data_IF_672270218249
#
_entry.id   IF_672270218249
#
_cell.length_a   1.000
_cell.length_b   1.000
_cell.length_c   1.000
_cell.angle_alpha   90.00
_cell.angle_beta   90.00
_cell.angle_gamma   90.00
#
_symmetry.space_group_name_H-M   'P 1'
#
loop_
_entity.id
_entity.type
_entity.pdbx_description
1 polymer ?
#
# COMPACT_ATOMS: atom_id res chain seq x y z
N UNK A 1 -9.06 -5.87 23.78
CA UNK A 1 -8.62 -6.60 22.82
C UNK A 1 -7.47 -6.02 22.35
N UNK A 2 -6.42 -6.12 21.79
CA UNK A 2 -5.56 -5.76 21.49
C UNK A 2 -5.73 -5.53 19.68
N UNK A 3 -5.46 -4.41 19.19
CA UNK A 3 -6.30 -3.60 17.81
C UNK A 3 -5.92 -4.65 16.55
N UNK A 4 -5.89 -4.91 15.66
CA UNK A 4 -5.58 -5.48 14.87
C UNK A 4 -4.04 -5.02 14.00
N UNK A 5 -3.26 -5.62 13.09
CA UNK A 5 -2.64 -5.27 12.46
C UNK A 5 -2.85 -4.65 11.19
N UNK A 6 -2.94 -3.65 10.53
CA UNK A 6 -3.49 -3.53 9.58
C UNK A 6 -2.25 -3.51 8.44
N UNK A 7 -3.42 -4.58 7.66
CA UNK A 7 -2.11 -4.52 6.11
C UNK A 7 -2.64 -4.03 5.11
N UNK A 8 -2.01 -3.13 4.48
CA UNK A 8 -2.45 -2.75 2.68
C UNK A 8 -1.72 -3.02 1.82
N UNK A 9 -2.19 -3.01 1.23
CA UNK A 9 -2.02 -4.30 -0.34
C UNK A 9 -2.36 -3.50 -1.79
N UNK A 10 -1.71 -4.20 -2.89
CA UNK A 10 -2.22 -4.18 -4.26
C UNK A 10 -1.36 -5.24 -4.98
N UNK A 11 -2.56 -6.19 -5.23
CA UNK A 11 -2.09 -7.64 -6.13
C UNK A 11 -1.44 -7.31 -7.45
N UNK A 12 -0.88 -5.97 -7.80
CA UNK A 12 0.31 -5.76 -8.80
C UNK A 12 1.76 -6.09 -8.12
N UNK A 13 1.93 -5.76 -6.81
CA UNK A 13 2.76 -5.42 -5.96
C UNK A 13 3.09 -6.84 -5.68
N UNK A 14 4.83 -7.85 -6.43
CA UNK A 14 5.44 -8.29 -6.16
C UNK A 14 5.90 -9.02 -4.33
N UNK A 15 6.20 -7.80 -4.04
CA UNK A 15 6.79 -7.47 -2.32
C UNK A 15 5.35 -7.77 -1.67
N UNK A 16 4.07 -6.63 -2.47
CA UNK A 16 2.49 -7.23 -1.60
C UNK A 16 2.26 -9.13 -1.17
N UNK A 17 2.37 -9.84 -2.59
CA UNK A 17 2.52 -10.90 -2.40
C UNK A 17 3.57 -11.69 -1.34
N UNK A 18 4.85 -11.17 -1.49
CA UNK A 18 5.51 -11.85 -0.12
C UNK A 18 5.62 -11.41 0.84
N UNK A 19 4.34 -9.95 1.58
CA UNK A 19 4.03 -10.05 2.32
C UNK A 19 2.51 -10.90 3.07
N UNK A 20 2.31 -10.90 1.92
CA UNK A 20 0.80 -11.73 1.89
C UNK A 20 0.89 -13.13 2.54
N UNK A 21 2.15 -14.00 1.92
CA UNK A 21 2.41 -15.09 2.32
C UNK A 21 2.91 -14.99 4.31
N UNK A 22 3.15 -14.16 4.80
CA UNK A 22 3.64 -14.09 5.94
C UNK A 22 3.04 -13.37 7.51
N UNK A 23 2.13 -12.41 6.70
CA UNK A 23 1.57 -11.36 7.72
C UNK A 23 0.56 -11.87 8.77
N UNK A 24 0.10 -12.68 8.51
CA UNK A 24 -1.01 -13.80 9.07
C UNK A 24 -0.42 -14.74 10.27
N UNK A 25 0.41 -15.37 9.78
CA UNK A 25 1.09 -16.63 10.68
C UNK A 25 2.20 -15.67 11.70
N UNK A 26 2.69 -14.31 11.29
CA UNK A 26 3.12 -13.44 12.24
C UNK A 26 2.73 -12.83 13.27
N UNK A 27 1.24 -12.67 12.24
CA UNK A 27 0.07 -12.10 13.69
C UNK A 27 -0.26 -13.32 14.45
N UNK A 28 -0.10 -13.88 14.11
CA UNK A 28 -1.00 -15.17 14.75
C UNK A 28 0.15 -15.67 16.24
N UNK A 29 1.42 -15.43 15.72
CA UNK A 29 2.22 -15.88 16.49
C UNK A 29 2.40 -15.05 17.96
N UNK A 30 1.68 -13.83 17.31
CA UNK A 30 1.72 -12.70 18.91
C UNK A 30 0.46 -12.65 19.45
N UNK A 31 -0.62 -13.58 19.06
CA UNK A 31 -1.82 -13.31 19.30
C UNK A 31 -2.78 -12.18 18.92
N UNK A 32 -2.10 -11.37 18.01
CA UNK A 32 -3.08 -10.19 16.80
C UNK A 32 -3.58 -11.26 15.43
N UNK A 33 -4.69 -10.45 15.02
CA UNK A 33 -5.31 -10.25 13.96
C UNK A 33 -4.96 -9.38 12.85
N UNK A 34 -5.14 -9.51 11.51
CA UNK A 34 -4.64 -8.51 10.74
C UNK A 34 -5.89 -8.19 9.78
N UNK A 35 -5.92 -6.97 9.60
CA UNK A 35 -6.79 -6.92 8.75
C UNK A 35 -6.18 -6.48 7.36
N UNK A 36 -6.92 -6.54 6.44
CA UNK A 36 -6.09 -6.17 4.83
C UNK A 36 -7.09 -5.21 4.45
N UNK A 37 -6.35 -4.61 3.46
CA UNK A 37 -6.97 -3.27 3.34
C UNK A 37 -6.12 -2.95 1.60
N UNK A 38 -7.02 -3.36 0.92
CA UNK A 38 -7.25 -3.62 -0.83
C UNK A 38 -6.62 -2.33 -0.80
N UNK A 39 -5.88 -1.86 -1.96
CA UNK A 39 -5.18 -0.45 -2.43
C UNK A 39 -5.48 -0.19 -3.86
N UNK A 40 -5.10 0.78 -4.65
CA UNK A 40 -4.59 1.20 -6.01
C UNK A 40 -2.87 1.55 -5.73
N UNK A 41 -2.50 0.88 -5.90
CA UNK A 41 -0.90 1.93 -6.34
C UNK A 41 -0.97 2.77 -7.66
N UNK A 42 -1.89 2.39 -8.65
CA UNK A 42 -2.14 3.69 -9.48
C UNK A 42 -2.60 4.82 -9.43
N UNK A 43 -3.38 4.93 -8.19
CA UNK A 43 -3.99 6.03 -7.13
C UNK A 43 -2.87 6.66 -6.70
N UNK A 44 -2.27 5.91 -6.25
CA UNK A 44 -0.49 6.26 -5.03
C UNK A 44 0.38 6.99 -5.93
N UNK A 45 0.40 6.33 -6.87
CA UNK A 45 1.27 6.95 -8.34
C UNK A 45 1.33 8.11 -8.87
N UNK A 46 -0.22 8.12 -9.34
CA UNK A 46 -0.52 9.69 -9.41
C UNK A 46 -0.59 10.53 -8.67
N UNK A 47 -0.53 10.36 -7.71
CA UNK A 47 -0.49 11.47 -6.33
C UNK A 47 1.17 11.77 -6.15
N UNK A 48 1.93 11.10 -6.27
CA UNK A 48 3.33 11.10 -5.61
C UNK A 48 4.11 11.37 -6.99
N UNK A 49 3.41 11.06 -7.98
CA UNK A 49 4.55 11.43 -9.44
C UNK A 49 5.77 9.96 -9.84
N UNK A 50 5.25 9.15 -9.04
CA UNK A 50 5.81 7.48 -8.93
C UNK A 50 5.24 6.80 -10.37
N UNK A 51 6.07 5.90 -10.40
CA UNK A 51 5.58 4.26 -11.47
C UNK A 51 6.13 3.21 -11.29
N UNK A 52 5.31 2.16 -11.48
CA UNK A 52 5.77 0.55 -10.79
C UNK A 52 7.15 0.66 -11.04
N UNK A 53 7.57 -0.31 -10.11
CA UNK A 53 8.75 -0.18 -10.07
C UNK A 53 9.64 -0.70 -11.58
N UNK A 54 9.02 -2.03 -11.97
CA UNK A 54 9.75 -2.50 -12.81
C UNK A 54 9.58 -1.25 -14.26
N UNK A 55 9.01 -0.35 -14.20
CA UNK A 55 8.82 0.59 -15.12
C UNK A 55 10.23 1.26 -15.04
N UNK A 56 10.38 1.76 -13.94
CA UNK A 56 11.30 2.62 -13.55
C UNK A 56 12.91 2.65 -14.11
N UNK A 57 13.18 3.68 -15.07
CA UNK A 57 15.01 3.27 -15.65
C UNK A 57 15.73 3.14 -14.52
N UNK A 58 17.00 2.46 -14.91
CA UNK A 58 17.61 1.46 -13.93
C UNK A 58 17.36 0.79 -12.90
N UNK A 59 16.10 1.00 -12.57
CA UNK A 59 15.77 0.10 -11.20
C UNK A 59 15.01 -1.16 -11.71
N UNK A 60 14.27 -1.15 -12.52
CA UNK A 60 13.27 -1.85 -13.20
C UNK A 60 14.38 -3.46 -13.56
N UNK A 61 15.55 -3.61 -14.41
CA UNK A 61 15.88 -4.79 -14.37
C UNK A 61 16.35 -5.27 -12.49
N UNK A 62 16.92 -4.08 -11.89
CA UNK A 62 17.59 -4.74 -10.62
C UNK A 62 16.00 -5.49 -10.05
N UNK A 63 15.00 -5.16 -9.95
CA UNK A 63 13.80 -5.42 -9.51
C UNK A 63 13.19 -6.63 -9.59
N UNK A 64 13.08 -6.77 -11.01
CA UNK A 64 13.19 -8.33 -11.50
C UNK A 64 13.86 -9.82 -10.91
N UNK A 65 15.06 -8.91 -10.96
CA UNK A 65 16.65 -10.00 -10.11
C UNK A 65 15.62 -10.10 -8.48
N UNK A 66 15.69 -9.08 -7.85
CA UNK A 66 15.45 -8.63 -6.57
C UNK A 66 13.93 -9.60 -6.53
N UNK A 67 13.01 -9.27 -7.23
CA UNK A 67 11.78 -10.08 -6.42
C UNK A 67 12.23 -11.98 -7.07
N UNK A 68 12.87 -12.29 -7.47
CA UNK A 68 13.57 -13.79 -7.61
C UNK A 68 14.45 -14.29 -6.66
N UNK A 69 15.27 -13.23 -6.16
CA UNK A 69 16.11 -13.57 -5.08
C UNK A 69 15.27 -13.26 -4.11
N UNK A 70 14.63 -12.29 -3.48
CA UNK A 70 13.97 -12.31 -2.32
C UNK A 70 12.90 -13.69 -2.11
N UNK A 71 12.07 -14.10 -3.07
CA UNK A 71 11.52 -15.17 -3.51
C UNK A 71 11.90 -16.61 -2.56
N UNK A 72 13.53 -16.67 -3.26
CA UNK A 72 14.24 -17.42 -3.47
C UNK A 72 15.24 -17.84 -1.47
N UNK A 73 14.97 -16.77 -1.41
CA UNK A 73 15.50 -16.38 0.20
C UNK A 73 15.08 -16.71 1.01
N UNK A 74 13.42 -16.60 0.59
CA UNK A 74 12.63 -16.49 2.17
C UNK A 74 11.88 -18.01 1.45
N UNK A 75 12.01 -18.91 0.44
CA UNK A 75 11.63 -19.98 0.04
C UNK A 75 10.08 -19.98 -0.57
N UNK A 76 9.56 -19.10 -0.66
CA UNK A 76 8.28 -18.48 -1.78
C UNK A 76 8.20 -19.40 -3.04
N UNK A 77 7.05 -19.56 -3.54
CA UNK A 77 7.37 -20.47 -4.80
C UNK A 77 6.52 -18.62 -5.23
N UNK A 78 7.47 -18.53 -6.79
CA UNK A 78 7.20 -17.00 -7.27
C UNK A 78 7.37 -17.65 -8.84
N UNK A 79 6.67 -17.03 -9.41
CA UNK A 79 6.94 -16.65 -11.11
C UNK A 79 6.65 -15.47 -11.37
N UNK A 80 7.55 -15.05 -11.90
CA UNK A 80 7.87 -12.99 -13.14
C UNK A 80 6.23 -13.27 -13.74
N UNK A 81 5.25 -12.60 -13.30
CA UNK A 81 3.74 -12.41 -14.31
C UNK A 81 4.38 -12.20 -15.57
N UNK A 82 3.15 -12.57 -16.76
CA UNK A 82 3.77 -12.29 -18.11
C UNK A 82 2.66 -11.11 -18.67
N UNK A 83 1.75 -10.94 -17.40
CA UNK A 83 0.66 -9.49 -17.72
C UNK A 83 0.80 -8.86 -16.88
N UNK A 84 2.23 -8.27 -17.22
CA UNK A 84 2.69 -6.79 -16.21
C UNK A 84 2.75 -5.68 -16.70
N UNK A 85 2.78 -4.34 -16.36
CA UNK A 85 1.60 -4.27 -14.75
C UNK A 85 -0.03 -4.40 -15.58
N UNK A 86 -1.02 -4.89 -14.68
CA UNK A 86 -2.18 -4.78 -14.98
C UNK A 86 -3.14 -4.29 -14.19
N UNK A 87 -4.62 -3.85 -14.69
CA UNK A 87 -5.63 -3.52 -13.60
C UNK A 87 -5.55 -4.33 -12.61
N UNK A 88 -5.61 -3.92 -11.35
CA UNK A 88 -6.06 -4.88 -10.15
C UNK A 88 -7.78 -4.54 -9.42
N UNK A 89 -8.01 -2.98 -9.79
CA UNK A 89 -9.70 -2.65 -9.68
C UNK A 89 -10.31 -3.33 -9.33
N UNK A 90 -11.06 -4.37 -9.86
CA UNK A 90 -11.84 -5.92 -9.56
C UNK A 90 -11.56 -6.48 -8.46
N UNK A 91 -10.34 -7.02 -8.89
CA UNK A 91 -9.93 -8.06 -7.44
C UNK A 91 -10.00 -7.26 -5.93
N UNK A 92 -9.89 -5.55 -6.16
CA UNK A 92 -9.79 -5.07 -4.80
C UNK A 92 -11.17 -4.78 -4.42
N UNK A 93 -12.09 -4.69 -5.50
CA UNK A 93 -13.26 -4.57 -5.03
C UNK A 93 -14.03 -5.65 -4.46
N UNK A 94 -13.98 -6.82 -5.06
CA UNK A 94 -14.02 -8.43 -5.02
C UNK A 94 -13.71 -8.07 -3.40
N UNK A 95 -12.66 -8.38 -3.03
CA UNK A 95 -12.09 -8.49 -1.39
C UNK A 95 -13.37 -7.57 -0.25
N UNK A 96 -12.94 -6.53 -0.69
CA UNK A 96 -14.08 -5.84 0.05
C UNK A 96 -15.62 -5.69 0.10
N UNK A 97 -15.84 -6.48 -0.74
CA UNK A 97 -17.31 -7.07 -1.50
C UNK A 97 -17.20 -8.27 -0.64
N UNK A 98 -16.86 -8.82 -0.31
CA UNK A 98 -16.37 -10.37 0.45
C UNK A 98 -16.32 -9.86 1.91
N UNK A 99 -15.24 -8.88 2.37
CA UNK A 99 -14.97 -8.38 3.60
C UNK A 99 -16.80 -8.01 4.58
N UNK A 100 -17.51 -6.83 3.40
CA UNK A 100 -18.65 -6.77 3.50
C UNK A 100 -20.11 -7.84 3.80
N UNK A 101 -19.86 -8.79 3.56
CA UNK A 101 -21.11 -10.12 2.88
C UNK A 101 -20.67 -11.43 3.18
N UNK A 102 -19.14 -11.85 3.55
CA UNK A 102 -18.95 -12.95 3.90
C UNK A 102 -17.70 -13.11 5.02
N UNK A 103 -17.15 -11.65 5.44
CA UNK A 103 -16.06 -11.58 6.63
C UNK A 103 -14.67 -11.42 6.10
N UNK A 104 -13.92 -11.39 7.14
CA UNK A 104 -12.66 -11.23 6.43
C UNK A 104 -12.02 -12.77 6.18
N UNK A 105 -12.23 -13.68 6.72
CA UNK A 105 -11.55 -15.00 6.57
C UNK A 105 -11.98 -15.33 5.47
N UNK A 106 -13.01 -15.36 4.59
CA UNK A 106 -13.41 -15.64 3.01
C UNK A 106 -12.67 -14.26 2.22
N UNK A 107 -12.86 -13.08 2.42
CA UNK A 107 -11.99 -12.18 1.75
C UNK A 107 -10.69 -12.40 1.79
N UNK A 108 -9.85 -12.71 2.83
CA UNK A 108 -8.60 -12.95 3.00
C UNK A 108 -8.23 -14.42 2.30
N UNK A 109 -8.85 -15.26 2.07
CA UNK A 109 -8.34 -16.76 1.32
C UNK A 109 -8.59 -16.25 0.25
N UNK A 110 -9.48 -15.54 -0.41
CA UNK A 110 -9.92 -14.90 -1.66
C UNK A 110 -8.44 -13.91 -2.27
N UNK A 111 -8.21 -13.16 -1.20
CA UNK A 111 -6.89 -11.97 -1.28
C UNK A 111 -5.97 -13.06 -2.36
N UNK A 112 -5.58 -13.90 -1.03
CA UNK A 112 -4.62 -15.21 -1.23
C UNK A 112 -4.37 -15.97 -2.39
N UNK A 113 -5.77 -16.11 -2.83
CA UNK A 113 -6.18 -17.26 -4.50
C UNK A 113 -5.67 -16.40 -5.62
N UNK A 114 -6.01 -14.88 -5.24
CA UNK A 114 -5.73 -14.15 -6.30
C UNK A 114 -4.03 -13.98 -6.48
N UNK A 115 -3.79 -13.66 -5.48
CA UNK A 115 -2.17 -13.64 -5.44
C UNK A 115 -1.64 -15.14 -5.85
N UNK A 116 -1.60 -16.10 -5.44
CA UNK A 116 -1.38 -17.65 -6.55
C UNK A 116 -1.39 -17.13 -8.00
N UNK A 117 -2.74 -16.89 -8.11
CA UNK A 117 -3.54 -17.15 -9.45
C UNK A 117 -2.68 -16.16 -10.14
N UNK A 118 -1.96 -14.90 -9.93
CA UNK A 118 -1.04 -14.03 -10.67
C UNK A 118 0.52 -14.40 -10.59
N UNK A 119 0.64 -14.58 -8.81
CA UNK A 119 2.44 -14.85 -8.83
C UNK A 119 3.19 -16.14 -8.90
N UNK A 120 2.04 -17.08 -9.30
CA UNK A 120 2.94 -18.57 -8.81
C UNK A 120 1.73 -19.59 -10.46
N UNK A 121 0.50 -19.14 -11.07
CA UNK A 121 0.54 -19.80 -11.91
C UNK A 121 -0.07 -18.69 -13.64
N UNK A 122 0.36 -17.64 -13.13
CA UNK A 122 0.72 -16.41 -14.28
C UNK A 122 -0.86 -16.36 -15.03
N UNK A 123 -1.79 -16.71 -13.96
CA UNK A 123 -3.31 -16.14 -14.78
C UNK A 123 -3.43 -14.33 -15.04
N UNK A 124 -4.19 -14.12 -15.54
CA UNK A 124 -4.09 -12.36 -15.78
C UNK A 124 -5.58 -12.17 -15.19
N UNK A 125 -5.30 -11.82 -13.57
CA UNK A 125 -6.11 -11.36 -12.92
C UNK A 125 -7.22 -10.27 -13.11
N UNK A 126 -6.76 -9.40 -14.45
CA UNK A 126 -7.87 -8.70 -14.77
C UNK A 126 -8.63 -8.84 -15.20
N UNK A 127 -9.06 -10.18 -15.86
CA UNK A 127 -10.08 -10.59 -16.48
C UNK A 127 -11.43 -10.94 -15.61
N UNK A 128 -12.03 -10.11 -15.21
CA UNK A 128 -13.22 -10.84 -14.45
C UNK A 128 -13.66 -12.30 -14.14
N UNK A 129 -13.85 -13.19 -15.29
CA UNK A 129 -13.55 -14.42 -15.56
C UNK A 129 -13.06 -15.17 -14.22
N UNK A 130 -11.57 -15.19 -14.57
CA UNK A 130 -10.68 -15.33 -13.63
C UNK A 130 -10.81 -15.43 -12.56
N UNK A 131 -11.33 -13.77 -11.85
CA UNK A 131 -11.27 -14.14 -10.73
C UNK A 131 -12.80 -14.88 -10.30
N UNK A 132 -13.74 -15.09 -10.98
CA UNK A 132 -15.47 -15.80 -10.58
C UNK A 132 -14.82 -16.95 -10.61
N UNK A 133 -13.93 -17.83 -11.41
CA UNK A 133 -12.98 -19.31 -10.99
C UNK A 133 -11.95 -19.29 -9.74
N UNK A 134 -12.13 -18.06 -9.53
CA UNK A 134 -10.93 -18.18 -7.66
C UNK A 134 -11.74 -18.10 -6.82
N UNK A 135 -13.31 -17.89 -7.06
CA UNK A 135 -13.93 -17.64 -6.09
C UNK A 135 -14.79 -18.66 -6.28
N UNK A 136 -15.08 -19.62 -6.47
CA UNK A 136 -15.68 -20.82 -7.15
C UNK A 136 -15.38 -22.32 -5.47
N UNK A 137 -14.06 -21.96 -5.78
CA UNK A 137 -13.66 -22.98 -4.66
C UNK A 137 -13.86 -23.32 -2.88
N UNK A 138 -14.23 -21.57 -2.70
CA UNK A 138 -14.51 -20.67 -1.39
C UNK A 138 -15.75 -20.58 -1.45
N UNK A 139 -16.62 -21.18 -1.85
CA UNK A 139 -17.95 -21.60 -1.56
C UNK A 139 -18.65 -20.07 -1.72
N UNK A 140 -18.22 -19.36 -2.92
CA UNK A 140 -18.56 -17.72 -2.67
C UNK A 140 -19.26 -18.24 -4.02
N UNK A 141 -20.48 -17.20 -4.23
CA UNK A 141 -21.44 -17.04 -5.19
C UNK A 141 -20.43 -16.03 -6.43
N UNK A 142 -20.27 -16.53 -7.21
CA UNK A 142 -19.26 -15.97 -8.14
C UNK A 142 -19.59 -14.95 -8.86
N UNK A 143 -21.22 -15.41 -9.26
CA UNK A 143 -22.12 -14.23 -10.30
C UNK A 143 -22.14 -12.75 -9.11
N UNK A 144 -22.96 -13.01 -7.89
CA UNK A 144 -22.89 -11.94 -6.83
C UNK A 144 -21.97 -11.42 -6.50
N UNK A 145 -20.78 -11.92 -6.47
CA UNK A 145 -19.13 -11.12 -6.20
C UNK A 145 -19.36 -10.22 -7.36
N UNK A 146 -18.94 -11.01 -8.93
CA UNK A 146 -18.86 -10.02 -9.83
C UNK A 146 -19.73 -8.89 -10.08
N UNK A 147 -21.13 -9.06 -10.04
CA UNK A 147 -22.02 -7.94 -9.71
C UNK A 147 -21.86 -6.84 -8.79
N UNK A 148 -21.80 -7.72 -7.39
CA UNK A 148 -21.55 -6.63 -6.29
C UNK A 148 -20.10 -5.83 -6.14
N UNK A 149 -18.62 -6.62 -7.33
CA UNK A 149 -17.53 -5.90 -7.37
C UNK A 149 -17.48 -4.62 -8.57
N UNK A 150 -18.66 -4.66 -9.42
CA UNK A 150 -19.30 -3.75 -10.14
C UNK A 150 -19.87 -2.60 -9.84
N UNK A 151 -20.76 -2.89 -8.76
CA UNK A 151 -21.48 -2.02 -8.00
C UNK A 151 -20.75 -0.47 -7.89
N UNK A 152 -22.05 0.65 -7.75
CA UNK A 152 -21.45 1.87 -7.53
C UNK A 152 -20.77 2.40 -6.25
N UNK A 153 -21.70 1.64 -5.12
CA UNK A 153 -21.22 1.54 -3.37
C UNK A 153 -19.56 0.95 -3.43
N UNK A 154 -19.44 -0.20 -4.15
CA UNK A 154 -18.01 -0.54 -3.78
C UNK A 154 -17.24 -0.04 -4.36
N UNK A 155 -17.13 0.24 -5.37
CA UNK A 155 -16.29 1.96 -6.26
C UNK A 155 -16.42 2.89 -5.07
N UNK A 156 -17.17 3.74 -4.92
CA UNK A 156 -16.95 4.85 -3.61
C UNK A 156 -16.26 4.10 -2.62
N UNK A 157 -16.82 3.24 -1.94
CA UNK A 157 -16.05 2.35 -0.80
C UNK A 157 -14.39 2.48 -1.35
N UNK A 158 -14.56 1.73 -1.65
CA UNK A 158 -12.80 1.52 -2.30
C UNK A 158 -12.04 2.67 -2.30
N UNK A 159 -12.51 4.32 -2.95
CA UNK A 159 -12.13 5.14 -3.48
C UNK A 159 -11.96 5.63 -1.90
N UNK A 160 -13.03 5.98 -0.79
CA UNK A 160 -12.93 6.33 0.35
C UNK A 160 -12.18 5.32 1.22
N UNK A 161 -11.68 4.41 1.28
CA UNK A 161 -10.93 3.42 1.87
C UNK A 161 -9.15 3.74 1.36
N UNK A 162 -8.81 3.98 0.04
CA UNK A 162 -7.63 4.34 -0.22
C UNK A 162 -7.12 5.72 -0.06
N UNK A 163 -8.28 6.71 0.29
CA UNK A 163 -8.15 7.93 0.53
C UNK A 163 -7.64 8.46 2.02
N UNK A 164 -8.41 7.05 2.85
CA UNK A 164 -8.55 6.76 4.24
C UNK A 164 -6.94 6.09 4.64
N UNK A 165 -6.36 5.03 3.97
CA UNK A 165 -5.11 4.91 3.85
C UNK A 165 -4.21 5.69 3.81
N UNK A 166 -3.70 6.51 2.69
CA UNK A 166 -3.34 7.88 2.10
C UNK A 166 -3.15 8.96 3.19
N UNK A 167 -4.25 8.87 4.12
CA UNK A 167 -4.49 10.54 5.41
C UNK A 167 -3.51 9.50 6.57
N UNK A 168 -3.60 8.00 6.49
CA UNK A 168 -2.77 7.58 7.63
C UNK A 168 -1.13 7.63 6.56
N UNK A 169 -0.90 7.94 5.95
CA UNK A 169 0.41 7.84 4.82
C UNK A 169 1.04 7.11 4.74
N UNK A 170 -0.43 6.01 4.14
CA UNK A 170 0.23 4.60 2.77
C UNK A 170 0.53 5.13 1.81
N UNK A 171 1.15 4.95 1.14
CA UNK A 171 1.79 5.43 -0.42
C UNK A 171 3.02 4.15 -1.15
N UNK A 172 2.69 3.08 -0.50
CA UNK A 172 2.70 1.69 -1.35
C UNK A 172 2.56 0.53 -0.72
N UNK A 173 2.57 -0.72 -1.42
CA UNK A 173 2.61 -1.86 -0.90
C UNK A 173 3.70 -2.99 -1.02
N UNK A 174 4.31 -3.51 0.13
CA UNK A 174 3.19 -3.86 0.93
C UNK A 174 3.17 -2.23 1.79
N UNK A 175 2.15 -2.27 2.97
CA UNK A 175 2.26 -1.15 3.53
C UNK A 175 1.58 -1.81 5.07
N UNK A 176 2.52 -1.92 6.47
CA UNK A 176 1.53 -1.94 7.58
C UNK A 176 1.70 -1.58 9.24
N UNK A 177 0.79 -1.01 9.55
CA UNK A 177 0.91 -0.26 10.74
C UNK A 177 0.41 -1.46 11.99
N UNK A 178 1.13 -0.75 12.76
CA UNK A 178 0.82 -1.51 13.85
C UNK A 178 0.75 -0.56 15.06
N UNK A 179 -0.63 -0.16 16.00
CA UNK A 179 -0.62 0.79 17.01
C UNK A 179 -0.12 1.40 16.51
N UNK A 180 -0.16 2.63 15.69
CA UNK A 180 0.24 3.74 14.87
C UNK A 180 1.67 3.52 14.15
N UNK A 181 2.77 2.45 14.53
CA UNK A 181 3.63 2.64 13.87
C UNK A 181 3.83 1.86 12.09
N UNK A 182 4.29 2.52 11.65
CA UNK A 182 4.05 2.34 9.74
C UNK A 182 5.14 1.38 9.45
N UNK A 183 5.11 0.54 8.66
CA UNK A 183 6.38 -0.11 8.02
C UNK A 183 6.15 -0.18 6.80
N UNK A 184 6.63 0.34 5.43
CA UNK A 184 7.06 0.36 4.53
C UNK A 184 7.67 -1.22 3.66
N UNK A 185 7.48 -2.04 2.96
CA UNK A 185 8.10 -3.13 2.57
C UNK A 185 8.38 -4.14 2.86
N UNK A 186 8.32 -5.20 2.27
CA UNK A 186 8.82 -7.23 2.82
C UNK A 186 10.15 -6.98 3.88
N UNK A 187 11.00 -6.44 3.50
CA UNK A 187 12.07 -6.41 4.05
C UNK A 187 11.91 -5.61 5.44
N UNK A 188 10.84 -5.50 6.11
CA UNK A 188 10.53 -4.71 7.42
C UNK A 188 10.40 -6.08 8.22
N UNK A 189 9.88 -6.87 7.55
CA UNK A 189 8.97 -8.22 8.81
C UNK A 189 9.54 -8.18 9.68
N UNK A 190 11.48 -7.87 9.84
CA UNK A 190 11.97 -8.51 11.19
C UNK A 190 11.88 -7.41 11.99
N UNK A 191 11.93 -6.50 11.65
CA UNK A 191 11.52 -4.96 12.52
C UNK A 191 10.00 -5.47 12.81
N UNK A 192 9.15 -5.54 12.25
CA UNK A 192 7.79 -5.58 12.27
C UNK A 192 7.50 -7.02 13.59
N UNK A 193 8.11 -7.79 13.49
CA UNK A 193 8.79 -8.71 14.34
C UNK A 193 9.16 -8.16 15.47
N UNK A 194 10.22 -7.23 15.49
CA UNK A 194 10.97 -6.88 16.53
C UNK A 194 9.99 -5.88 17.33
N UNK A 195 9.21 -5.30 16.67
CA UNK A 195 8.16 -4.34 17.23
C UNK A 195 7.17 -5.18 18.56
N UNK A 196 6.69 -6.26 17.77
CA UNK A 196 5.79 -7.11 18.67
C UNK A 196 6.27 -7.43 19.44
N UNK A 197 7.22 -7.88 19.57
CA UNK A 197 7.97 -8.32 20.99
C UNK A 197 8.30 -7.44 21.70
N UNK A 198 8.10 -6.05 21.27
CA UNK A 198 8.45 -5.18 22.41
C UNK A 198 7.60 -4.09 22.72
N UNK A 199 6.38 -5.16 22.69
CA UNK A 199 5.07 -4.43 23.41
C UNK A 199 5.39 -2.80 23.82
N UNK A 200 5.85 -2.13 23.07
CA UNK A 200 5.97 -0.89 23.79
C UNK A 200 5.31 0.19 22.22
N UNK A 201 4.23 0.91 23.06
CA UNK A 201 3.58 2.13 22.43
C UNK A 201 4.69 3.08 22.03
N UNK A 202 4.49 3.95 21.21
CA UNK A 202 5.16 4.58 20.81
C UNK A 202 3.68 5.84 21.03
N UNK A 203 4.79 7.21 21.78
CA UNK A 203 3.80 8.44 21.30
C UNK A 203 4.03 9.01 19.84
N UNK A 204 3.26 9.03 19.06
CA UNK A 204 3.51 10.10 17.59
C UNK A 204 3.94 11.10 18.43
N UNK A 205 4.96 11.48 17.77
CA UNK A 205 5.55 12.67 17.75
C UNK A 205 4.83 13.33 16.28
N UNK A 206 3.79 13.99 16.11
CA UNK A 206 3.60 14.47 15.00
C UNK A 206 4.57 15.50 14.06
N UNK A 207 4.73 15.56 12.92
CA UNK A 207 5.53 16.09 12.18
C UNK A 207 4.76 17.60 11.72
N UNK A 208 5.76 18.56 12.30
CA UNK A 208 5.19 19.88 12.43
C UNK A 208 5.00 20.19 11.08
N UNK A 209 3.35 20.45 10.60
CA UNK A 209 2.85 20.90 9.19
C UNK A 209 3.70 22.05 8.76
N UNK A 210 4.57 22.38 7.49
CA UNK A 210 5.11 23.12 6.86
C UNK A 210 4.31 24.07 6.63
N UNK A 211 4.22 25.21 7.79
CA UNK A 211 3.57 26.14 7.86
C UNK A 211 4.24 27.70 6.77
N UNK A 212 3.22 27.17 5.42
CA UNK A 212 3.47 28.16 4.31
C UNK A 212 3.21 29.65 4.99
N UNK A 213 3.84 30.06 5.33
CA UNK A 213 3.21 31.42 5.83
C UNK A 213 4.89 32.65 6.56
N UNK A 214 5.11 32.88 5.37
CA UNK A 214 6.17 33.68 5.92
C UNK A 214 5.95 35.45 4.21
N UNK A 215 4.54 35.93 5.18
CA UNK A 215 4.04 37.31 4.70
C UNK A 215 5.00 38.45 5.60
N UNK A 216 6.34 38.57 4.83
CA UNK A 216 6.88 39.47 5.22
C UNK A 216 6.53 41.14 5.12
N UNK A 217 6.38 41.71 6.34
CA UNK A 217 5.81 43.26 6.13
C UNK A 217 6.77 44.24 6.84
N UNK A 218 7.74 44.81 5.89
CA UNK A 218 8.35 45.63 6.74
C UNK A 218 8.30 46.61 6.78
N UNK A 219 8.70 47.05 8.38
CA UNK A 219 7.96 48.28 9.30
C UNK A 219 9.23 48.18 9.53
N UNK A 220 9.62 49.52 9.54
CA UNK A 220 11.01 50.73 9.63
C UNK A 220 11.34 50.63 11.46
N UNK A 221 12.73 50.84 11.22
CA UNK A 221 13.06 52.06 12.21
C UNK A 221 14.32 51.82 12.24
N UNK A 222 15.61 53.33 12.63
CA UNK A 222 16.97 52.99 13.44
C UNK A 222 17.60 53.69 11.95
N UNK A 223 17.84 54.74 11.60
CA UNK A 223 18.75 56.13 12.33
C UNK A 223 20.31 56.18 12.35
N UNK A 224 20.28 57.16 11.39
CA UNK A 224 21.95 57.83 11.44
C UNK A 224 23.13 57.27 11.53
N UNK A 225 23.63 57.62 10.38
CA UNK A 225 25.08 58.93 10.30
C UNK A 225 25.39 58.86 8.83
N UNK A 226 25.95 59.75 8.34
CA UNK A 226 26.28 61.11 8.01
C UNK A 226 27.41 60.43 6.99
N UNK A 227 27.80 61.60 6.31
CA UNK A 227 28.78 62.27 5.77
C UNK A 227 29.61 61.94 3.92
N UNK A 228 29.16 62.69 3.52
CA UNK A 228 29.94 62.71 1.97
C UNK A 228 29.43 62.55 1.10
N UNK A 229 29.07 63.21 -0.26
CA UNK A 229 29.50 64.45 -1.18
C UNK A 229 30.41 63.75 -2.17
N UNK A 230 30.34 62.89 -3.54
CA UNK A 230 30.27 64.38 -4.69
C UNK A 230 30.13 63.96 -6.02
N UNK A 231 28.97 64.37 -6.30
CA UNK A 231 28.81 64.07 -7.91
C UNK A 231 30.21 65.30 -8.28
N UNK A 232 30.91 64.78 -9.72
CA UNK A 232 30.93 65.32 -10.78
C UNK A 232 30.71 65.03 -12.21
N UNK A 233 29.94 65.53 -13.17
CA UNK A 233 29.82 64.99 -14.63
C UNK A 233 30.35 66.22 -15.50
N UNK A 234 30.56 65.66 -16.98
CA UNK A 234 30.20 65.81 -18.18
C UNK A 234 30.22 64.34 -18.86
#
# INVERSE_FOLDING_TARGET
MTAAIDFYFDFSSPYGYFASTRIDELAQKYGRIVAWHPILLGVVFKTTGSAPLPQVPLKGEYAWRDFERTARFHGIEYKRPTHFPLPTTQAARAVLWLQNHHGDDVATAFAKSVYHALFVEDINIAEPAELVKLAEPLGIDAHAMDAGASGFQIKDQLKAEIEVAMAKGVFGSPFVIIDGEPFWGFDRFDQIEAHLKSKRPMALHAVPGKDSNTSSSDGSTGSSTDSSKEKKPA
#
